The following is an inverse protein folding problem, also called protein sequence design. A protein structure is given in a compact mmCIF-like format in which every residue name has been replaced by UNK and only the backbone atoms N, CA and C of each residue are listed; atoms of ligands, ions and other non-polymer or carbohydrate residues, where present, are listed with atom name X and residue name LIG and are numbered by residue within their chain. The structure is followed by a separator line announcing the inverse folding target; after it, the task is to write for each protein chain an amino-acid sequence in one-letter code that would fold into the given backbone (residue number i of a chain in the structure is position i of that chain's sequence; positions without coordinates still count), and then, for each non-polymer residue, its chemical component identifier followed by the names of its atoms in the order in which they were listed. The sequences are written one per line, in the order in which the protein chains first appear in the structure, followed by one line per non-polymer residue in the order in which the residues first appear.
data_IF_728747750313
#
_entry.id   IF_728747750313
#
_cell.length_a   1.000
_cell.length_b   1.000
_cell.length_c   1.000
_cell.angle_alpha   90.00
_cell.angle_beta   90.00
_cell.angle_gamma   90.00
#
_symmetry.space_group_name_H-M   'P 1'
#
loop_
_entity.id
_entity.type
_entity.pdbx_description
1 polymer ?
#
# COMPACT_ATOMS: atom_id res chain seq x y z
N UNK A 1 3.91 -2.47 1.70
CA UNK A 1 3.57 -2.81 0.63
C UNK A 1 3.67 -1.59 -0.56
N UNK A 2 4.42 -1.93 -1.61
CA UNK A 2 5.26 -1.58 -2.81
C UNK A 2 3.71 -1.11 -4.05
N UNK A 3 4.28 -0.50 -4.94
CA UNK A 3 3.37 0.13 -5.96
C UNK A 3 3.28 -0.48 -7.03
N UNK A 4 4.69 -1.75 -6.99
CA UNK A 4 4.53 -2.79 -8.46
C UNK A 4 3.97 -4.05 -8.01
N UNK A 5 3.59 -4.61 -8.76
CA UNK A 5 3.12 -5.98 -8.32
C UNK A 5 4.19 -7.43 -8.70
N UNK A 6 5.13 -7.05 -8.76
CA UNK A 6 6.51 -7.57 -8.86
C UNK A 6 7.57 -6.81 -9.07
N UNK A 7 8.82 -7.31 -8.53
CA UNK A 7 10.25 -6.66 -8.73
C UNK A 7 10.91 -6.97 -7.36
N UNK A 8 12.45 -6.61 -7.59
CA UNK A 8 13.41 -6.42 -6.98
C UNK A 8 13.40 -5.70 -5.45
N UNK A 9 12.62 -5.26 -4.82
CA UNK A 9 12.15 -5.05 -3.76
C UNK A 9 12.26 -5.81 -2.33
N UNK A 10 13.46 -5.73 -2.46
CA UNK A 10 13.79 -6.47 -1.25
C UNK A 10 12.98 -6.14 0.10
N UNK A 11 12.53 -6.92 0.87
CA UNK A 11 11.59 -6.61 2.15
C UNK A 11 10.18 -6.17 1.92
N UNK A 12 9.67 -5.95 0.61
CA UNK A 12 8.36 -5.23 0.28
C UNK A 12 7.28 -6.32 0.08
N UNK A 13 6.63 -6.32 0.41
CA UNK A 13 4.73 -7.01 -0.11
C UNK A 13 4.01 -6.47 -1.42
N UNK A 14 4.13 -7.11 -2.12
CA UNK A 14 3.03 -7.23 -3.13
C UNK A 14 1.72 -7.38 -2.71
N UNK A 15 0.57 -6.60 -3.67
CA UNK A 15 -0.99 -7.01 -3.12
C UNK A 15 -1.59 -8.31 -3.49
N UNK A 16 -0.36 -9.10 -4.47
CA UNK A 16 -0.64 -10.13 -5.05
C UNK A 16 -0.30 -10.88 -3.45
N UNK A 17 0.71 -11.20 -2.75
CA UNK A 17 1.19 -11.87 -1.67
C UNK A 17 0.12 -11.23 -0.57
N UNK A 18 -0.51 -10.18 -0.35
CA UNK A 18 -1.31 -10.23 0.56
C UNK A 18 -2.87 -10.43 0.71
N UNK A 19 -3.09 -10.88 -0.95
CA UNK A 19 -4.37 -11.49 -1.58
C UNK A 19 -4.00 -12.98 -1.11
N UNK A 20 -3.00 -13.43 -1.27
CA UNK A 20 -2.53 -14.89 -1.24
C UNK A 20 -2.34 -15.52 0.55
N UNK A 21 -1.94 -14.37 0.87
CA UNK A 21 -2.04 -14.40 2.46
C UNK A 21 -3.32 -14.31 2.96
N UNK A 22 -4.54 -14.46 2.23
CA UNK A 22 -5.83 -13.94 2.79
C UNK A 22 -6.25 -12.87 3.16
N UNK A 23 -5.57 -11.35 3.38
CA UNK A 23 -5.59 -10.34 3.72
C UNK A 23 -7.14 -9.82 2.79
N UNK A 24 -8.07 -9.18 3.48
CA UNK A 24 -9.31 -8.92 2.78
C UNK A 24 -9.23 -7.03 2.65
N UNK A 25 -7.90 -6.52 3.61
CA UNK A 25 -7.89 -5.65 3.96
C UNK A 25 -6.51 -4.97 3.81
N UNK A 26 -5.93 -3.49 3.63
CA UNK A 26 -4.27 -3.05 3.92
C UNK A 26 -4.73 -1.37 3.96
N UNK A 27 -4.02 -1.26 5.16
CA UNK A 27 -3.70 -0.22 5.62
C UNK A 27 -2.70 0.77 4.44
N UNK A 28 -3.32 2.02 3.76
CA UNK A 28 -2.20 2.52 2.75
C UNK A 28 -2.24 4.19 3.10
N UNK A 29 -1.09 4.77 3.41
CA UNK A 29 -1.04 5.89 3.84
C UNK A 29 -1.14 6.17 5.24
N UNK A 30 -0.53 5.37 6.22
CA UNK A 30 -0.16 5.74 7.73
C UNK A 30 0.29 7.06 8.31
N UNK A 31 0.19 7.48 8.58
CA UNK A 31 0.70 9.43 9.49
C UNK A 31 2.23 8.87 9.45
N UNK A 32 2.78 7.94 10.33
CA UNK A 32 4.01 7.15 10.82
C UNK A 32 4.43 6.86 9.19
N UNK A 33 4.12 5.99 8.21
CA UNK A 33 4.43 6.14 6.90
C UNK A 33 5.05 7.10 6.26
N UNK A 34 4.14 7.97 6.14
CA UNK A 34 4.37 9.84 5.44
C UNK A 34 5.76 10.23 6.11
N UNK A 35 5.70 10.29 7.46
CA UNK A 35 6.82 10.60 7.98
C UNK A 35 8.06 10.38 8.65
N UNK A 36 8.16 8.89 8.49
CA UNK A 36 9.36 8.47 8.80
C UNK A 36 9.75 7.86 7.34
N UNK A 37 8.97 7.07 6.60
CA UNK A 37 9.33 6.45 5.13
C UNK A 37 9.01 7.38 4.17
N UNK A 38 8.65 8.95 4.32
CA UNK A 38 7.98 9.86 3.56
C UNK A 38 7.57 9.68 2.10
N UNK A 39 6.58 8.68 2.50
CA UNK A 39 5.53 8.37 1.62
C UNK A 39 5.02 9.65 0.71
N UNK A 40 5.13 9.65 -0.25
CA UNK A 40 4.44 10.72 -1.06
C UNK A 40 2.91 10.74 -1.81
N UNK A 41 2.24 11.53 -1.80
CA UNK A 41 0.66 10.97 -2.50
C UNK A 41 0.74 10.47 -3.75
N UNK A 42 1.71 10.17 -5.06
CA UNK A 42 1.66 9.88 -5.69
C UNK A 42 2.33 8.27 -5.30
N UNK A 43 3.42 7.93 -4.98
CA UNK A 43 3.34 6.45 -4.58
C UNK A 43 2.04 5.96 -3.92
N UNK A 44 1.33 6.58 -2.83
CA UNK A 44 0.19 5.57 -2.58
C UNK A 44 -0.89 5.97 -3.34
N UNK A 45 -1.34 6.68 -4.28
CA UNK A 45 -2.30 6.78 -5.42
C UNK A 45 -1.61 5.15 -6.33
N UNK A 46 -0.39 5.10 -6.23
CA UNK A 46 0.17 3.88 -6.98
C UNK A 46 -0.10 2.89 -6.68
N UNK A 47 0.22 2.27 -5.23
CA UNK A 47 -0.55 1.26 -3.96
C UNK A 47 -2.10 1.61 -4.05
N UNK A 48 -2.82 2.32 -4.33
CA UNK A 48 -4.04 2.36 -4.25
C UNK A 48 -4.75 1.91 -5.42
N UNK A 49 -3.93 2.50 -7.09
CA UNK A 49 -4.58 1.56 -7.75
C UNK A 49 -4.59 0.23 -7.72
N UNK A 50 -3.20 -0.22 -7.15
CA UNK A 50 -2.67 -1.69 -7.66
C UNK A 50 -4.23 -2.77 -6.40
N UNK A 51 -4.39 -2.04 -4.77
CA UNK A 51 -4.89 -2.59 -4.20
C UNK A 51 -6.42 -2.67 -4.89
N UNK A 52 -6.61 -1.65 -5.96
CA UNK A 52 -8.05 -1.92 -6.21
C UNK A 52 -8.77 -2.74 -7.73
N UNK A 53 -7.21 -3.13 -8.34
CA UNK A 53 -7.46 -3.30 -9.04
C UNK A 53 -8.03 -5.68 -8.39
N UNK A 54 -7.27 -6.01 -7.16
CA UNK A 54 -7.33 -6.54 -6.57
C UNK A 54 -8.50 -7.16 -5.65
N UNK A 55 -9.21 -6.39 -5.40
CA UNK A 55 -10.14 -6.19 -4.67
C UNK A 55 -10.16 -6.32 -3.28
N UNK A 56 -8.77 -6.25 -2.74
CA UNK A 56 -8.91 -5.33 -1.24
C UNK A 56 -9.29 -4.43 -0.95
N UNK A 57 -10.14 -3.74 0.21
CA UNK A 57 -9.76 -2.63 0.57
C UNK A 57 -9.86 -2.11 1.95
N UNK A 58 -9.28 -1.11 2.75
CA UNK A 58 -9.69 -0.37 3.44
C UNK A 58 -8.07 0.96 3.70
N UNK A 59 -8.87 1.82 2.88
CA UNK A 59 -8.29 2.80 2.98
C UNK A 59 -7.95 4.03 4.07
N UNK A 60 -6.75 3.60 4.85
CA UNK A 60 -6.59 4.57 5.83
C UNK A 60 -5.80 6.06 5.97
N UNK A 61 -6.82 7.69 5.05
CA UNK A 61 -6.25 8.36 4.56
C UNK A 61 -6.01 8.96 5.66
N UNK A 62 -4.35 9.40 6.46
CA UNK A 62 -4.45 9.90 7.54
C UNK A 62 -3.82 11.48 6.70
N UNK A 63 -4.64 12.41 7.69
CA UNK A 63 -4.39 13.70 6.86
C UNK A 63 -3.25 14.17 8.13
N UNK A 64 -2.56 14.69 7.59
CA UNK A 64 -1.15 15.77 8.16
C UNK A 64 -1.88 17.10 8.91
N UNK A 65 -2.04 17.14 10.56
CA UNK A 65 -1.86 17.87 10.84
C UNK A 65 -0.74 18.77 11.87
#
# INVERSE_FOLDING_TARGET
MHEESHGAFTGELSAGMLKEAGASHVIIGHSERRHLYGETDLGLIGKFKLVLTQGSCQLCVSEKR
#
